data_IF_376018229732
#
_entry.id   IF_376018229732
#
_cell.length_a   1.000
_cell.length_b   1.000
_cell.length_c   1.000
_cell.angle_alpha   90.00
_cell.angle_beta   90.00
_cell.angle_gamma   90.00
#
_symmetry.space_group_name_H-M   'P 1'
#
loop_
_entity.id
_entity.type
_entity.pdbx_description
1 polymer ?
#
# COMPACT_ATOMS: atom_id res chain seq x y z
N UNK A 1 10.68 -40.02 19.94
CA UNK A 1 9.93 -38.22 20.54
C UNK A 1 8.88 -38.70 21.22
N UNK A 2 9.18 -37.08 22.40
CA UNK A 2 8.06 -37.17 23.61
C UNK A 2 6.67 -36.86 23.11
N UNK A 3 5.55 -37.56 23.63
CA UNK A 3 4.56 -36.80 22.83
C UNK A 3 4.26 -35.03 22.81
N UNK A 4 5.05 -34.30 24.27
CA UNK A 4 4.98 -32.63 24.13
C UNK A 4 5.41 -32.52 22.74
N UNK A 5 6.88 -32.69 22.46
CA UNK A 5 7.42 -32.52 21.23
C UNK A 5 6.81 -32.77 19.96
N UNK A 6 6.29 -34.19 19.65
CA UNK A 6 5.13 -34.03 18.87
C UNK A 6 3.94 -32.82 18.94
N UNK A 7 3.27 -32.59 20.05
CA UNK A 7 2.23 -31.74 19.91
C UNK A 7 2.91 -29.97 19.68
N UNK A 8 4.16 -29.45 19.79
CA UNK A 8 4.69 -28.39 19.47
C UNK A 8 4.73 -28.44 17.86
N UNK A 9 5.56 -29.72 16.96
CA UNK A 9 5.93 -29.83 16.28
C UNK A 9 4.59 -29.75 15.30
N UNK A 10 3.12 -30.64 16.00
CA UNK A 10 2.00 -30.20 15.20
C UNK A 10 1.40 -28.42 15.11
N UNK A 11 1.77 -28.16 16.50
CA UNK A 11 1.35 -26.70 16.07
C UNK A 11 2.09 -25.62 15.56
N UNK A 12 3.43 -25.84 15.18
CA UNK A 12 3.81 -25.18 14.53
C UNK A 12 3.71 -25.13 13.14
N UNK A 13 3.75 -26.58 12.55
CA UNK A 13 3.18 -26.72 10.96
C UNK A 13 1.56 -26.34 11.12
N UNK A 14 0.81 -26.38 11.66
CA UNK A 14 -0.55 -25.51 11.37
C UNK A 14 -0.20 -23.53 11.16
N UNK A 15 0.51 -23.34 12.33
CA UNK A 15 0.54 -21.84 12.26
C UNK A 15 1.94 -21.37 10.78
N UNK A 16 2.20 -22.33 10.59
CA UNK A 16 2.67 -22.10 8.98
C UNK A 16 1.84 -22.63 8.11
N UNK A 17 1.00 -23.01 8.14
CA UNK A 17 -0.02 -23.68 6.85
C UNK A 17 -1.22 -22.03 7.02
N UNK A 18 -1.45 -22.05 7.73
CA UNK A 18 -2.20 -20.75 8.52
C UNK A 18 -1.31 -19.26 7.80
N UNK A 19 0.13 -19.25 7.93
CA UNK A 19 0.56 -18.22 7.29
C UNK A 19 0.63 -18.59 5.55
N UNK A 20 0.83 -20.00 4.98
CA UNK A 20 1.01 -20.35 3.82
C UNK A 20 -0.83 -20.18 2.98
N UNK A 21 -1.83 -20.23 3.76
CA UNK A 21 -2.83 -19.85 3.44
C UNK A 21 -3.17 -18.09 3.13
N UNK A 22 -3.10 -17.59 4.29
CA UNK A 22 -2.76 -15.96 4.25
C UNK A 22 -2.36 -15.74 3.09
N UNK A 23 -0.89 -16.09 2.51
CA UNK A 23 0.00 -15.21 1.79
C UNK A 23 -0.59 -15.74 0.09
N UNK A 24 -1.24 -16.69 0.14
CA UNK A 24 -1.44 -17.75 -1.07
C UNK A 24 -3.02 -17.10 -1.66
N UNK A 25 -3.79 -16.39 -0.65
CA UNK A 25 -5.12 -15.24 -0.73
C UNK A 25 -4.44 -13.69 -1.25
N UNK A 26 -3.39 -13.31 -0.97
CA UNK A 26 -2.55 -12.26 -1.27
C UNK A 26 -2.70 -11.57 -2.93
N UNK A 27 -2.21 -12.36 -3.76
CA UNK A 27 -2.67 -12.48 -4.94
C UNK A 27 -4.34 -12.09 -5.74
N UNK A 28 -5.27 -12.78 -4.94
CA UNK A 28 -6.39 -12.17 -5.29
C UNK A 28 -6.57 -11.15 -4.85
N UNK A 29 -6.59 -10.71 -3.81
CA UNK A 29 -6.79 -9.46 -3.27
C UNK A 29 -6.02 -8.19 -3.76
N UNK A 30 -5.36 -8.48 -4.65
CA UNK A 30 -4.37 -7.55 -5.42
C UNK A 30 -4.83 -7.45 -6.45
N UNK A 31 -5.21 -9.07 -7.09
CA UNK A 31 -6.19 -8.72 -8.40
C UNK A 31 -7.47 -7.96 -8.14
N UNK A 32 -8.05 -7.83 -7.40
CA UNK A 32 -9.50 -6.70 -6.96
C UNK A 32 -8.52 -5.38 -6.49
N UNK A 33 -7.38 -5.19 -6.03
CA UNK A 33 -7.09 -3.37 -5.61
C UNK A 33 -6.93 -3.00 -7.25
N UNK A 34 -6.14 -3.58 -8.19
CA UNK A 34 -5.74 -3.19 -9.35
C UNK A 34 -6.77 -2.91 -9.86
N UNK A 35 -7.81 -3.70 -10.30
CA UNK A 35 -9.00 -3.76 -10.77
C UNK A 35 -10.28 -2.69 -10.64
N UNK A 36 -10.30 -2.02 -9.34
CA UNK A 36 -10.70 -1.58 -8.89
C UNK A 36 -10.16 0.00 -9.19
N UNK A 37 -8.80 0.37 -9.01
CA UNK A 37 -7.78 1.42 -9.15
C UNK A 37 -8.16 2.05 -10.74
N UNK A 38 -8.51 1.05 -11.57
CA UNK A 38 -8.85 0.99 -12.96
C UNK A 38 -9.65 1.34 -13.39
N UNK A 39 -10.77 1.19 -12.67
CA UNK A 39 -12.28 1.20 -12.97
C UNK A 39 -12.26 2.81 -12.90
N UNK A 40 -11.81 2.95 -11.34
CA UNK A 40 -11.38 4.50 -10.89
C UNK A 40 -11.06 5.24 -11.88
N UNK A 41 -9.94 4.95 -12.83
CA UNK A 41 -8.97 5.65 -13.65
C UNK A 41 -9.89 5.72 -15.11
N UNK A 42 -10.65 4.59 -15.31
CA UNK A 42 -12.04 5.02 -16.09
C UNK A 42 -13.18 6.20 -16.30
N UNK A 43 -13.45 5.72 -14.80
CA UNK A 43 -14.25 6.50 -14.43
C UNK A 43 -14.03 8.19 -14.65
N UNK A 44 -12.85 8.34 -14.18
CA UNK A 44 -12.49 9.83 -14.18
C UNK A 44 -12.65 10.56 -15.88
N UNK A 45 -12.14 9.74 -16.82
CA UNK A 45 -11.62 9.87 -18.03
C UNK A 45 -13.54 9.82 -18.07
N UNK A 46 -15.00 9.99 -17.96
CA UNK A 46 -15.81 10.06 -18.72
C UNK A 46 -16.50 10.91 -17.32
N UNK A 47 -16.09 12.33 -16.44
CA UNK A 47 -16.54 13.09 -16.10
C UNK A 47 -17.83 13.00 -15.88
N UNK A 48 -18.18 13.95 -16.91
CA UNK A 48 -19.67 14.42 -17.80
C UNK A 48 -20.97 13.21 -17.18
N UNK A 49 -20.06 11.74 -17.35
CA UNK A 49 -21.19 10.69 -16.71
C UNK A 49 -21.94 10.74 -15.16
N UNK A 50 -20.64 11.13 -14.82
CA UNK A 50 -20.96 11.94 -13.26
C UNK A 50 -20.99 13.33 -12.69
N UNK A 51 -20.84 14.42 -13.34
CA UNK A 51 -21.42 15.76 -13.01
C UNK A 51 -22.75 16.15 -13.12
N UNK A 52 -23.73 16.19 -12.24
CA UNK A 52 -24.93 17.04 -12.06
C UNK A 52 -24.82 18.33 -12.22
N UNK A 53 -25.39 18.98 -13.05
CA UNK A 53 -25.35 20.53 -13.10
C UNK A 53 -24.38 21.22 -13.35
N UNK A 54 -24.28 22.32 -13.97
CA UNK A 54 -23.19 23.70 -14.39
C UNK A 54 -22.71 24.18 -13.16
N UNK A 55 -21.64 23.61 -12.46
CA UNK A 55 -20.66 24.10 -11.05
C UNK A 55 -19.34 25.03 -11.57
N UNK A 56 -19.09 25.42 -11.13
CA UNK A 56 -16.89 25.79 -11.23
C UNK A 56 -16.44 25.28 -11.57
N UNK A 57 -15.68 25.19 -12.15
CA UNK A 57 -14.63 23.74 -12.79
C UNK A 57 -13.67 23.56 -11.78
N UNK A 58 -14.13 23.65 -10.26
CA UNK A 58 -12.97 23.36 -9.31
C UNK A 58 -14.24 22.83 -8.40
N UNK A 59 -15.36 23.41 -8.31
CA UNK A 59 -16.47 22.38 -7.43
C UNK A 59 -17.03 21.19 -8.02
N UNK A 60 -17.17 21.50 -9.41
CA UNK A 60 -17.67 20.08 -10.25
C UNK A 60 -16.28 19.27 -10.42
N UNK A 61 -15.64 19.44 -10.45
CA UNK A 61 -14.40 18.29 -10.07
C UNK A 61 -14.53 17.72 -8.82
N UNK A 62 -14.34 18.07 -7.56
CA UNK A 62 -14.45 17.05 -5.97
C UNK A 62 -16.29 16.61 -6.07
N UNK A 63 -16.98 17.21 -6.67
CA UNK A 63 -18.50 16.49 -6.41
C UNK A 63 -18.33 15.42 -7.47
N UNK A 64 -17.57 15.34 -8.70
CA UNK A 64 -17.57 14.20 -10.09
C UNK A 64 -16.58 13.05 -8.71
N UNK A 65 -15.58 13.25 -8.52
CA UNK A 65 -14.79 12.31 -7.84
C UNK A 65 -15.83 12.00 -6.64
N UNK A 66 -16.79 12.48 -5.74
CA UNK A 66 -17.30 12.10 -4.93
C UNK A 66 -18.64 11.07 -5.31
N UNK A 67 -19.15 11.70 -6.41
CA UNK A 67 -19.81 10.96 -7.41
C UNK A 67 -19.23 9.38 -7.39
N UNK A 68 -18.28 9.65 -8.07
CA UNK A 68 -17.68 8.26 -8.83
C UNK A 68 -17.09 7.36 -7.46
N UNK A 69 -16.61 8.07 -6.22
CA UNK A 69 -16.02 7.13 -5.17
C UNK A 69 -17.95 6.60 -4.65
N UNK A 70 -18.59 7.28 -4.91
CA UNK A 70 -20.43 6.45 -4.34
C UNK A 70 -20.88 5.41 -4.99
N UNK A 71 -20.51 5.72 -6.46
CA UNK A 71 -21.07 4.70 -7.33
C UNK A 71 -20.21 3.46 -7.54
N UNK A 72 -19.03 3.56 -7.31
CA UNK A 72 -17.91 2.59 -6.78
C UNK A 72 -18.30 1.92 -5.15
N UNK A 73 -18.89 2.46 -4.65
CA UNK A 73 -18.89 2.22 -2.89
C UNK A 73 -20.19 1.29 -3.13
N UNK A 74 -21.20 1.39 -3.46
CA UNK A 74 -22.30 0.71 -3.98
C UNK A 74 -22.09 -0.57 -4.70
N UNK A 75 -21.25 -0.36 -5.68
CA UNK A 75 -21.13 -1.45 -6.75
C UNK A 75 -19.84 -2.33 -6.37
N UNK A 76 -19.16 -2.46 -5.25
CA UNK A 76 -18.47 -2.66 -4.06
C UNK A 76 -19.27 -3.87 -2.79
N UNK A 77 -20.33 -2.93 -2.76
CA UNK A 77 -21.22 -3.26 -1.32
C UNK A 77 -19.95 -2.70 0.12
N UNK A 78 -19.54 -2.06 -0.45
CA UNK A 78 -18.97 -1.32 1.27
C UNK A 78 -19.15 0.34 1.59
N UNK A 79 -18.87 0.87 2.50
CA UNK A 79 -18.81 2.07 2.51
C UNK A 79 -18.02 3.25 1.80
N UNK A 80 -18.25 4.35 1.46
CA UNK A 80 -17.84 5.15 0.56
C UNK A 80 -16.30 5.35 1.58
N UNK A 81 -16.55 6.09 2.93
CA UNK A 81 -14.93 5.75 3.67
C UNK A 81 -14.07 4.44 3.60
N UNK A 82 -14.94 3.06 3.63
CA UNK A 82 -13.67 2.06 3.04
C UNK A 82 -13.22 1.99 1.88
N UNK A 83 -14.34 2.30 0.77
CA UNK A 83 -13.74 2.47 -0.75
C UNK A 83 -12.48 3.49 -0.96
N UNK A 84 -12.46 4.72 -0.17
CA UNK A 84 -11.29 5.80 -0.13
C UNK A 84 -10.57 5.53 0.06
N UNK A 85 -10.13 4.51 1.73
CA UNK A 85 -9.04 3.51 1.72
C UNK A 85 -8.53 2.87 0.92
N UNK A 86 -9.42 1.88 0.24
CA UNK A 86 -9.08 0.55 -0.64
C UNK A 86 -8.42 1.58 -2.04
N UNK A 87 -9.27 2.85 -2.67
CA UNK A 87 -8.20 3.53 -3.96
C UNK A 87 -6.88 4.15 -3.54
N UNK A 88 -6.84 4.79 -2.08
CA UNK A 88 -5.92 5.10 -1.66
C UNK A 88 -4.78 4.22 -1.37
N UNK A 89 -4.85 3.19 -1.07
CA UNK A 89 -3.87 1.63 -0.84
C UNK A 89 -3.77 0.95 -2.55
N UNK A 90 -4.73 1.39 -3.03
CA UNK A 90 -4.13 0.50 -4.84
C UNK A 90 -3.79 1.65 -5.95
N UNK A 91 -3.91 2.85 -5.69
CA UNK A 91 -2.92 3.94 -5.88
C UNK A 91 -1.34 4.08 -5.72
N UNK A 92 -0.98 3.48 -4.18
CA UNK A 92 -0.06 3.88 -3.78
C UNK A 92 0.54 2.04 -4.40
N UNK A 93 0.00 0.92 -4.08
CA UNK A 93 0.50 -0.12 -4.97
C UNK A 93 0.81 -0.05 -6.45
N UNK A 94 0.00 0.46 -7.03
CA UNK A 94 -0.07 0.31 -8.72
C UNK A 94 0.96 1.79 -9.15
N UNK A 95 1.46 2.65 -8.52
CA UNK A 95 2.12 3.99 -8.58
C UNK A 95 3.04 3.98 -7.82
N UNK A 96 3.12 3.99 -7.38
CA UNK A 96 4.51 4.00 -5.70
C UNK A 96 5.38 3.09 -5.33
N UNK A 97 4.68 1.69 -5.19
CA UNK A 97 5.29 0.63 -4.75
C UNK A 97 5.01 -0.84 -5.13
N UNK A 98 5.62 -0.22 -6.41
CA UNK A 98 6.19 -1.59 -7.43
C UNK A 98 6.77 -3.32 -7.06
N UNK A 99 7.38 -2.50 -5.77
CA UNK A 99 8.07 -4.04 -4.93
C UNK A 99 7.69 -4.58 -3.96
N UNK A 100 6.32 -3.61 -3.64
CA UNK A 100 5.12 -4.35 -2.89
C UNK A 100 4.67 -5.12 -3.72
N UNK A 101 3.93 -4.64 -4.94
CA UNK A 101 2.92 -5.17 -5.57
C UNK A 101 3.35 -6.40 -5.97
N UNK A 102 5.06 -6.49 -6.30
CA UNK A 102 5.29 -7.92 -6.96
C UNK A 102 5.45 -9.01 -5.93
N UNK A 103 5.68 -8.91 -4.55
CA UNK A 103 5.39 -9.33 -3.75
C UNK A 103 4.00 -9.90 -3.15
N UNK A 104 3.32 -8.87 -3.01
CA UNK A 104 1.94 -9.52 -3.43
C UNK A 104 1.44 -10.76 -4.19
N UNK A 105 1.65 -10.22 -5.57
CA UNK A 105 1.64 -11.21 -6.52
C UNK A 105 2.64 -12.34 -7.13
N UNK A 106 3.65 -12.45 -6.07
CA UNK A 106 4.28 -13.79 -5.99
C UNK A 106 3.98 -14.62 -4.55
N UNK A 107 2.53 -13.98 -3.55
CA UNK A 107 2.12 -14.77 -2.59
C UNK A 107 3.30 -14.69 -1.57
N UNK A 108 4.33 -13.76 -1.72
CA UNK A 108 5.81 -13.62 -0.40
C UNK A 108 5.25 -12.91 0.49
N UNK A 109 4.60 -12.09 0.76
CA UNK A 109 3.53 -11.50 1.43
C UNK A 109 2.66 -11.28 1.78
N UNK A 110 1.74 -11.19 3.04
CA UNK A 110 0.40 -11.59 3.42
C UNK A 110 -0.01 -10.17 3.08
N UNK A 111 -1.15 -10.21 2.61
CA UNK A 111 -1.81 -8.33 2.27
C UNK A 111 -2.22 -7.77 3.05
N UNK A 112 -2.49 -8.28 4.47
CA UNK A 112 -2.50 -7.19 5.72
C UNK A 112 -0.59 -6.82 5.77
N UNK A 113 0.21 -7.09 5.59
CA UNK A 113 1.66 -6.80 5.56
C UNK A 113 1.34 -5.45 4.70
N UNK A 114 1.11 -5.45 3.38
CA UNK A 114 0.72 -4.73 2.66
C UNK A 114 0.12 -3.26 3.11
N UNK A 115 -1.25 -3.87 3.61
CA UNK A 115 -1.83 -2.44 4.21
C UNK A 115 -1.08 -1.81 5.30
N UNK A 116 0.20 -2.06 6.17
CA UNK A 116 0.57 -1.77 7.23
C UNK A 116 1.86 -0.63 6.36
N UNK A 117 2.24 -1.56 5.00
CA UNK A 117 3.07 -1.08 4.20
C UNK A 117 2.89 0.48 3.61
N UNK A 118 1.52 0.43 3.00
CA UNK A 118 0.58 1.23 2.53
C UNK A 118 0.02 2.52 3.66
N UNK A 119 -0.04 2.15 4.45
CA UNK A 119 -0.39 2.86 5.58
C UNK A 119 0.65 3.99 5.98
N UNK A 120 2.39 3.25 6.30
CA UNK A 120 2.98 4.10 6.05
C UNK A 120 3.76 4.58 5.22
N UNK A 121 3.65 4.34 4.23
CA UNK A 121 4.20 4.91 2.94
C UNK A 121 3.43 6.20 2.44
N UNK A 122 1.85 6.61 3.01
CA UNK A 122 0.73 7.38 2.96
C UNK A 122 1.20 8.69 3.68
N UNK A 123 2.19 8.34 4.89
CA UNK A 123 2.67 9.64 5.54
C UNK A 123 4.36 9.66 4.93
N UNK A 124 4.97 9.30 4.23
CA UNK A 124 6.12 9.93 3.71
C UNK A 124 5.75 10.65 2.17
N UNK A 125 6.58 11.47 2.06
CA UNK A 125 7.04 12.54 0.97
C UNK A 125 7.19 11.63 0.07
N UNK A 126 6.48 11.83 -1.87
CA UNK A 126 6.30 11.11 -2.78
C UNK A 126 8.22 11.04 -2.89
N UNK A 127 8.94 11.81 -3.17
CA UNK A 127 10.08 11.81 -3.20
C UNK A 127 10.58 10.34 -2.50
N UNK A 128 10.51 10.17 -1.06
CA UNK A 128 11.00 9.27 -0.27
C UNK A 128 10.26 7.60 -0.85
N UNK A 129 8.71 7.23 -1.70
CA UNK A 129 8.29 6.10 -1.82
C UNK A 129 8.90 5.13 -2.94
N UNK A 130 9.60 5.87 -3.74
CA UNK A 130 10.42 5.27 -4.69
C UNK A 130 11.64 4.43 -4.56
N UNK A 131 12.33 4.49 -3.20
CA UNK A 131 13.72 3.43 -3.05
C UNK A 131 13.63 3.97 -1.64
N UNK A 132 13.92 2.24 -0.62
CA UNK A 132 15.02 2.42 0.38
C UNK A 132 16.58 2.57 0.26
N UNK A 133 16.72 3.78 -0.26
CA UNK A 133 18.34 4.37 -0.87
C UNK A 133 18.91 4.59 0.49
N UNK A 134 19.60 3.40 0.98
CA UNK A 134 20.57 3.72 2.21
C UNK A 134 21.45 4.91 1.86
N UNK A 135 21.05 6.32 2.83
CA UNK A 135 21.99 7.29 2.77
C UNK A 135 21.71 7.17 4.27
N UNK A 136 22.78 6.64 4.84
CA UNK A 136 23.73 7.17 6.28
C UNK A 136 24.13 8.43 5.88
N UNK A 137 24.03 8.97 7.00
CA UNK A 137 24.60 10.66 6.39
C UNK A 137 25.91 10.88 7.75
N UNK A 138 27.33 10.53 6.66
CA UNK A 138 28.29 10.32 7.06
C UNK A 138 28.54 11.75 8.08
N UNK A 139 28.58 11.09 9.31
CA UNK A 139 28.87 12.62 10.53
C UNK A 139 29.95 13.39 9.64
N UNK A 140 29.99 13.99 9.28
CA UNK A 140 31.25 15.41 9.99
C UNK A 140 31.45 16.08 11.20
N UNK A 141 32.55 15.08 11.57
CA UNK A 141 32.95 15.80 13.07
C UNK A 141 34.83 15.42 12.66
N UNK A 142 35.04 16.00 11.70
CA UNK A 142 36.61 16.46 12.09
C UNK A 142 36.73 17.60 12.76
N UNK A 143 36.81 17.55 14.29
CA UNK A 143 37.51 18.20 15.31
C UNK A 143 39.35 18.57 15.22
N UNK A 144 39.51 19.80 14.42
CA UNK A 144 41.11 19.71 14.09
C UNK A 144 41.17 20.92 15.61
N UNK A 145 41.38 20.16 16.65
CA UNK A 145 42.27 21.39 18.11
C UNK A 145 43.22 19.89 18.02
N UNK A 146 44.85 20.50 17.92
CA UNK A 146 46.11 20.56 18.65
C UNK A 146 47.01 20.47 18.07
N UNK A 147 47.93 21.33 17.78
CA UNK A 147 49.43 21.72 17.72
C UNK A 147 50.29 21.16 19.08
N UNK A 148 51.00 20.34 18.79
CA UNK A 148 51.68 20.40 19.59
C UNK A 148 52.48 18.92 19.20
N UNK A 149 54.17 19.04 18.46
CA UNK A 149 55.05 18.50 18.95
C UNK A 149 55.43 16.57 18.88
N UNK A 150 55.92 16.25 17.60
CA UNK A 150 56.89 15.68 18.28
C UNK A 150 58.38 15.68 16.55
N UNK A 151 59.43 16.06 16.60
CA UNK A 151 60.84 15.82 16.16
C UNK A 151 60.84 16.89 15.14
#
# INVERSE_FOLDING_TARGET
MRPAEASLDAIREGADEVGRLARNASPALLAAAEKLYKVYRAALSIPLAFARGGLSSSESHDLVERSIRAELAVGSGVSERELSRELERAHLLVEDLPLTRAALAAARIRWRAAEVICSVAALLPRSGRESPSASCPASSNARTCSSRTCR
#
